data_IF_107316560235
#
_entry.id   IF_107316560235
#
_cell.length_a   1.000
_cell.length_b   1.000
_cell.length_c   1.000
_cell.angle_alpha   90.00
_cell.angle_beta   90.00
_cell.angle_gamma   90.00
#
_symmetry.space_group_name_H-M   'P 1'
#
loop_
_entity.id
_entity.type
_entity.pdbx_description
1 polymer ?
#
# COMPACT_ATOMS: atom_id res chain seq x y z
N UNK A 1 -13.79 6.70 13.44
CA UNK A 1 -13.18 7.76 12.75
C UNK A 1 -12.61 8.50 13.37
N UNK A 2 -10.27 7.66 13.48
CA UNK A 2 -9.06 8.78 13.87
C UNK A 2 -9.60 10.04 12.57
N UNK A 3 -9.39 10.77 12.49
CA UNK A 3 -9.39 12.31 11.42
C UNK A 3 -7.64 12.38 11.84
N UNK A 4 -7.02 12.87 10.67
CA UNK A 4 -5.31 13.39 10.65
C UNK A 4 -4.99 13.80 11.57
N UNK A 5 -3.67 13.29 12.18
CA UNK A 5 -2.94 12.84 13.27
C UNK A 5 -2.47 14.25 13.23
N UNK A 6 -1.99 14.75 14.58
CA UNK A 6 -1.32 15.99 15.05
C UNK A 6 0.13 15.60 14.50
N UNK A 7 0.52 14.72 13.39
CA UNK A 7 1.85 14.54 13.56
C UNK A 7 2.55 14.71 12.40
N UNK A 8 3.56 15.14 12.71
CA UNK A 8 4.85 15.57 11.56
C UNK A 8 5.06 14.61 10.70
N UNK A 9 5.87 14.36 9.90
CA UNK A 9 6.55 13.83 8.69
C UNK A 9 7.80 13.26 9.45
N UNK A 10 8.33 11.95 9.66
CA UNK A 10 9.37 11.45 10.52
C UNK A 10 10.85 11.61 9.55
N UNK A 11 11.01 12.47 8.67
CA UNK A 11 11.86 13.40 7.79
C UNK A 11 11.57 14.95 7.43
N UNK A 12 13.19 15.54 7.89
CA UNK A 12 12.87 17.04 7.64
C UNK A 12 12.91 17.78 6.59
N UNK A 13 12.62 16.56 5.19
CA UNK A 13 12.83 17.52 3.92
C UNK A 13 11.53 16.75 2.88
N UNK A 14 10.88 17.19 2.28
CA UNK A 14 9.82 16.62 1.01
C UNK A 14 10.59 15.23 0.71
N UNK A 15 10.56 14.15 1.16
CA UNK A 15 10.46 12.76 1.16
C UNK A 15 9.38 12.29 0.01
N UNK A 16 9.63 11.18 -0.92
CA UNK A 16 9.47 10.29 -1.55
C UNK A 16 8.85 9.31 -1.11
N UNK A 17 7.42 8.48 -1.54
CA UNK A 17 6.90 7.19 -0.46
C UNK A 17 8.11 6.08 -1.76
N UNK A 18 8.58 5.47 -1.02
CA UNK A 18 9.45 4.70 -1.61
C UNK A 18 8.12 3.09 -2.28
N UNK A 19 7.74 2.40 -0.60
CA UNK A 19 6.47 1.48 -0.95
C UNK A 19 5.63 2.14 0.26
N UNK A 20 4.42 1.88 -0.31
CA UNK A 20 2.97 1.95 0.68
C UNK A 20 2.55 0.86 0.91
N UNK A 21 1.28 1.09 1.97
CA UNK A 21 0.58 0.04 2.65
C UNK A 21 0.04 -0.50 1.89
N UNK A 22 0.18 -1.84 1.71
CA UNK A 22 -0.67 -2.97 0.76
C UNK A 22 0.28 -3.31 -0.12
N UNK A 23 1.56 -2.53 -0.79
CA UNK A 23 2.29 -2.72 -1.61
C UNK A 23 2.82 -4.30 -1.63
N UNK A 24 2.86 -5.18 -2.48
CA UNK A 24 2.97 -6.00 -2.99
C UNK A 24 4.02 -6.57 -3.24
N UNK A 25 5.24 -7.13 -2.51
CA UNK A 25 6.98 -7.47 -2.98
C UNK A 25 7.18 -8.86 -2.41
N UNK A 26 7.20 -9.15 -4.01
CA UNK A 26 7.69 -9.98 -4.65
C UNK A 26 9.47 -10.46 -4.06
N UNK A 27 9.77 -11.34 -2.99
CA UNK A 27 11.19 -11.45 -3.13
C UNK A 27 11.53 -12.78 -3.08
N UNK A 28 11.84 -13.49 -4.43
CA UNK A 28 12.20 -14.76 -5.01
C UNK A 28 10.69 -15.66 -4.77
N UNK A 29 11.08 -16.35 -4.20
CA UNK A 29 9.27 -17.62 -4.27
C UNK A 29 9.07 -17.03 -3.10
N UNK A 30 8.96 -16.02 -2.29
CA UNK A 30 7.98 -15.68 -1.24
C UNK A 30 7.57 -13.87 -1.72
N UNK A 31 6.29 -13.94 -1.84
CA UNK A 31 5.32 -12.86 -1.91
C UNK A 31 5.11 -12.64 -0.58
N UNK A 32 4.96 -10.88 0.00
CA UNK A 32 4.60 -10.47 1.11
C UNK A 32 3.87 -9.36 0.67
N UNK A 33 3.01 -8.75 1.69
CA UNK A 33 2.67 -7.36 1.63
C UNK A 33 3.56 -6.22 2.65
N UNK A 34 3.32 -5.43 2.18
CA UNK A 34 4.20 -4.36 2.96
C UNK A 34 3.20 -3.31 3.61
N UNK A 35 3.64 -3.38 5.10
CA UNK A 35 2.67 -2.92 6.18
C UNK A 35 2.89 -1.39 6.59
N UNK A 36 3.58 -0.77 5.38
CA UNK A 36 4.33 0.32 6.03
C UNK A 36 4.42 1.44 4.83
N UNK A 37 4.39 2.65 5.42
CA UNK A 37 5.02 3.49 4.57
C UNK A 37 6.42 3.75 4.64
N UNK A 38 7.42 3.46 3.67
CA UNK A 38 8.48 3.86 3.40
C UNK A 38 8.98 4.82 3.07
N UNK A 39 9.60 5.62 3.72
CA UNK A 39 9.93 7.35 3.17
C UNK A 39 11.51 7.27 2.91
N UNK A 40 12.01 8.08 2.07
CA UNK A 40 13.25 7.88 1.52
C UNK A 40 13.39 9.75 1.48
N UNK A 41 14.62 9.67 1.90
CA UNK A 41 15.10 11.19 1.35
C UNK A 41 15.57 11.40 -0.27
N UNK A 42 15.32 12.65 -0.81
CA UNK A 42 15.62 12.77 -2.04
C UNK A 42 17.29 12.49 -2.85
N UNK A 43 17.78 13.35 -2.13
CA UNK A 43 18.92 13.56 -2.66
C UNK A 43 19.73 12.76 -1.25
N UNK A 44 21.28 12.29 -1.23
CA UNK A 44 22.15 11.29 -0.50
C UNK A 44 22.84 12.39 0.22
N UNK A 45 22.41 13.87 -0.05
CA UNK A 45 23.17 15.25 0.88
C UNK A 45 22.13 15.66 1.71
N UNK A 46 20.64 14.97 1.80
CA UNK A 46 20.12 15.67 2.32
C UNK A 46 20.16 14.58 3.95
N UNK A 47 19.61 15.41 4.44
CA UNK A 47 19.47 15.00 6.62
C UNK A 47 19.26 13.60 6.40
N UNK A 48 19.88 12.98 7.13
CA UNK A 48 19.61 11.35 8.20
C UNK A 48 18.59 11.81 9.51
N UNK A 49 18.68 12.47 9.85
CA UNK A 49 17.55 12.84 10.55
C UNK A 49 16.40 11.97 10.77
N UNK A 50 15.90 11.22 11.59
CA UNK A 50 14.48 10.71 12.15
C UNK A 50 13.92 11.14 12.82
N UNK A 51 12.99 12.12 12.83
CA UNK A 51 11.86 12.46 13.67
C UNK A 51 10.56 11.83 14.50
N UNK A 52 10.48 11.92 15.69
CA UNK A 52 9.49 11.86 16.24
C UNK A 52 8.11 12.46 15.80
N UNK A 53 7.20 11.31 14.92
CA UNK A 53 6.15 12.06 14.33
C UNK A 53 5.16 12.79 15.26
N UNK A 54 5.37 11.91 16.56
CA UNK A 54 3.96 12.85 17.32
C UNK A 54 4.76 12.73 18.86
N UNK A 55 4.11 12.89 19.79
CA UNK A 55 4.81 13.37 21.33
C UNK A 55 4.44 11.98 21.83
N UNK A 56 4.73 11.45 22.27
CA UNK A 56 4.69 10.40 23.80
C UNK A 56 5.91 9.54 24.11
N UNK A 57 5.57 8.60 24.77
CA UNK A 57 6.63 7.32 25.07
C UNK A 57 7.53 6.82 24.14
N UNK A 58 8.49 7.32 23.66
CA UNK A 58 9.09 5.88 23.02
C UNK A 58 10.46 5.06 23.78
N UNK A 59 10.39 4.04 22.95
CA UNK A 59 10.97 2.53 23.15
C UNK A 59 11.91 2.18 22.48
N UNK A 60 12.58 0.81 22.27
CA UNK A 60 13.32 -0.12 21.13
C UNK A 60 13.05 -1.38 21.13
N UNK A 61 13.43 -1.43 20.06
CA UNK A 61 13.66 -3.56 19.99
C UNK A 61 13.89 -3.69 18.62
N UNK A 62 13.92 -4.60 18.63
CA UNK A 62 14.81 -5.63 16.74
C UNK A 62 13.15 -6.03 16.16
N UNK A 63 13.34 -6.53 14.85
CA UNK A 63 12.68 -7.02 14.17
C UNK A 63 11.81 -8.66 14.55
N UNK A 64 12.50 -9.11 15.75
CA UNK A 64 12.21 -10.21 16.33
C UNK A 64 11.18 -9.71 17.86
N UNK A 65 10.97 -8.49 17.88
CA UNK A 65 10.83 -8.16 19.14
C UNK A 65 11.22 -8.12 20.71
N UNK A 66 12.67 -8.40 20.20
CA UNK A 66 13.74 -8.46 21.44
C UNK A 66 13.95 -6.64 21.81
N UNK A 67 13.08 -6.46 23.08
CA UNK A 67 13.31 -5.08 23.56
C UNK A 67 14.73 -4.72 23.68
N UNK A 68 15.17 -3.45 23.88
CA UNK A 68 16.54 -2.68 23.28
C UNK A 68 17.24 -2.74 21.91
N UNK A 69 18.08 -2.02 22.48
CA UNK A 69 19.06 -1.99 21.29
C UNK A 69 20.03 -3.05 21.06
N UNK A 70 20.40 -4.05 19.57
CA UNK A 70 21.08 -4.96 19.66
C UNK A 70 22.04 -4.87 18.99
N UNK A 71 23.00 -3.70 18.66
CA UNK A 71 24.12 -3.31 17.72
C UNK A 71 23.75 -3.44 16.05
N UNK A 72 22.98 -3.43 15.76
CA UNK A 72 22.52 -3.53 14.24
C UNK A 72 21.37 -2.24 14.42
N UNK A 73 21.74 -1.53 13.60
CA UNK A 73 20.93 0.24 13.52
C UNK A 73 19.79 -0.52 12.36
N UNK A 74 19.96 -1.34 11.43
CA UNK A 74 19.10 -1.66 10.10
C UNK A 74 18.08 -2.11 10.98
N UNK A 75 18.52 -3.78 11.49
CA UNK A 75 17.56 -3.78 12.19
C UNK A 75 16.10 -3.60 13.86
N UNK A 76 16.83 -2.00 14.30
CA UNK A 76 16.52 -1.48 15.00
C UNK A 76 15.44 -0.88 14.50
N UNK A 77 13.98 -0.60 16.01
CA UNK A 77 12.98 0.08 15.26
C UNK A 77 12.50 0.48 16.91
N UNK A 78 12.21 2.13 16.60
CA UNK A 78 11.89 3.12 17.83
C UNK A 78 10.14 2.69 17.39
N UNK A 79 9.49 2.79 19.05
CA UNK A 79 8.51 2.78 18.94
C UNK A 79 7.98 4.05 19.50
N UNK A 80 7.09 4.44 19.10
CA UNK A 80 6.40 5.74 19.65
C UNK A 80 4.86 5.71 20.25
N UNK A 81 4.67 5.14 21.78
CA UNK A 81 3.45 5.22 22.01
C UNK A 81 2.51 6.70 22.14
N UNK A 82 1.62 6.87 21.06
CA UNK A 82 1.17 8.02 21.11
C UNK A 82 -0.07 7.68 22.43
N UNK A 83 0.13 8.37 23.44
CA UNK A 83 -1.32 8.77 24.12
C UNK A 83 -2.75 9.50 23.75
N UNK A 84 -2.78 10.34 23.11
CA UNK A 84 -3.53 10.81 22.71
C UNK A 84 -5.03 9.79 21.35
N UNK A 85 -3.84 9.09 20.66
CA UNK A 85 -4.70 8.47 19.57
C UNK A 85 -4.46 6.94 20.13
N UNK A 86 -4.08 6.63 21.20
CA UNK A 86 -3.30 5.18 21.33
C UNK A 86 -3.09 4.34 20.27
N UNK A 87 -2.31 5.09 19.24
CA UNK A 87 -1.23 4.34 18.45
C UNK A 87 -0.19 4.19 18.47
N UNK A 88 0.59 3.18 17.94
CA UNK A 88 2.10 3.05 17.86
C UNK A 88 2.76 3.36 16.51
N UNK A 89 3.42 4.08 16.63
CA UNK A 89 3.91 4.50 15.52
C UNK A 89 5.43 3.60 15.35
N UNK A 90 6.05 2.38 14.65
CA UNK A 90 6.75 1.98 14.51
C UNK A 90 7.90 2.65 13.50
N UNK A 91 9.04 3.19 13.43
CA UNK A 91 10.15 3.46 12.92
C UNK A 91 11.23 2.90 12.64
N UNK A 92 11.10 1.89 11.68
CA UNK A 92 12.74 0.85 11.42
C UNK A 92 13.45 1.57 10.28
N UNK A 93 14.78 0.74 10.77
CA UNK A 93 15.81 1.71 10.05
C UNK A 93 16.56 2.67 10.23
N UNK A 94 16.04 2.45 11.61
CA UNK A 94 17.16 3.51 12.30
C UNK A 94 17.73 3.41 13.28
N UNK A 95 19.23 4.55 13.59
CA UNK A 95 20.15 4.56 14.02
C UNK A 95 19.96 5.08 15.60
N UNK A 96 19.37 4.79 16.60
CA UNK A 96 18.57 5.04 17.49
C UNK A 96 19.88 6.14 18.37
N UNK A 97 18.78 7.10 19.11
CA UNK A 97 19.76 8.46 19.65
C UNK A 97 20.43 7.94 20.27
N UNK A 98 21.42 8.28 20.81
CA UNK A 98 21.92 8.09 22.23
C UNK A 98 21.72 7.92 23.50
N UNK A 99 20.21 8.62 24.26
CA UNK A 99 19.05 8.54 24.31
C UNK A 99 18.63 7.49 24.84
N UNK A 100 17.93 6.78 23.24
CA UNK A 100 17.63 5.92 23.32
C UNK A 100 17.63 4.66 23.56
N UNK A 101 18.91 4.94 23.04
CA UNK A 101 20.14 3.45 23.48
C UNK A 101 20.91 3.28 24.79
N UNK A 102 20.79 4.56 25.62
CA UNK A 102 20.91 4.58 26.85
C UNK A 102 19.87 4.22 28.25
N UNK A 103 18.63 4.25 27.86
CA UNK A 103 17.58 4.00 28.01
C UNK A 103 17.49 2.12 27.94
N UNK A 104 18.01 1.46 26.96
CA UNK A 104 18.28 0.23 27.07
C UNK A 104 16.88 -0.54 27.07
N UNK A 105 16.06 -1.09 27.85
CA UNK A 105 14.93 -1.78 27.78
C UNK A 105 13.68 -0.81 28.55
N UNK A 106 13.99 0.57 28.60
CA UNK A 106 12.78 0.86 29.30
C UNK A 106 12.91 2.32 28.39
N UNK A 107 11.54 3.19 28.81
CA UNK A 107 11.17 4.53 27.77
C UNK A 107 11.55 5.46 27.51
N UNK A 108 11.60 6.52 27.18
CA UNK A 108 11.86 8.01 27.11
C UNK A 108 10.75 8.50 26.63
N UNK A 109 10.16 9.87 27.40
CA UNK A 109 8.96 10.62 26.43
C UNK A 109 10.04 11.43 25.25
N UNK A 110 9.49 11.95 24.46
CA UNK A 110 9.80 12.11 23.39
C UNK A 110 8.71 13.14 22.63
N UNK A 111 9.29 14.27 22.42
CA UNK A 111 8.44 15.99 21.81
C UNK A 111 8.30 15.12 20.24
N UNK A 112 6.68 15.92 19.90
CA UNK A 112 6.47 15.88 18.34
C UNK A 112 7.80 16.60 17.77
N UNK A 113 8.40 16.59 16.50
CA UNK A 113 9.20 16.76 16.13
C UNK A 113 10.91 16.59 16.17
N UNK A 114 11.14 16.05 17.35
CA UNK A 114 12.36 15.65 18.25
C UNK A 114 12.92 14.58 17.07
N UNK A 115 14.18 14.78 17.26
CA UNK A 115 15.52 13.73 16.59
C UNK A 115 15.63 13.02 17.44
N UNK A 116 14.90 11.22 16.67
CA UNK A 116 14.71 10.24 17.54
C UNK A 116 16.15 9.28 17.35
N UNK A 117 17.00 9.65 16.46
CA UNK A 117 17.80 9.00 15.57
C UNK A 117 18.05 9.31 14.12
N UNK A 118 18.87 8.54 13.33
CA UNK A 118 18.78 9.02 11.76
C UNK A 118 18.79 7.04 11.18
N UNK A 119 18.34 7.73 9.38
CA UNK A 119 18.30 6.91 8.65
C UNK A 119 19.81 5.78 8.72
N UNK A 120 19.55 4.25 9.05
CA UNK A 120 20.12 3.41 9.24
C UNK A 120 20.80 2.98 7.89
N UNK A 121 21.73 2.55 7.58
CA UNK A 121 22.96 2.56 6.64
C UNK A 121 22.11 0.81 5.99
N UNK A 122 21.82 0.74 5.36
CA UNK A 122 21.62 -0.69 4.71
C UNK A 122 22.38 -1.50 4.15
N UNK A 123 22.41 -3.03 4.75
CA UNK A 123 23.40 -3.99 4.74
C UNK A 123 23.58 -4.10 2.75
N UNK A 124 24.01 -3.03 2.59
CA UNK A 124 24.76 -3.36 0.86
C UNK A 124 26.31 -2.96 0.77
N UNK A 125 26.73 -3.90 0.91
CA UNK A 125 28.65 -3.49 0.90
C UNK A 125 28.87 -2.85 -0.61
N UNK A 126 28.14 -1.82 -0.80
CA UNK A 126 28.55 -0.97 -2.09
C UNK A 126 28.01 0.69 -1.85
N UNK A 127 28.77 1.19 -2.50
CA UNK A 127 28.53 3.01 -2.23
C UNK A 127 27.06 3.12 -2.33
N UNK A 128 26.36 2.83 -3.26
CA UNK A 128 25.15 2.53 -3.86
C UNK A 128 24.28 2.42 -2.55
N UNK A 129 24.31 1.75 -1.73
CA UNK A 129 23.68 1.84 -0.25
C UNK A 129 23.42 2.94 0.59
N UNK A 130 23.82 3.81 -0.24
CA UNK A 130 23.61 5.67 0.41
C UNK A 130 22.37 6.02 -0.09
N UNK A 131 21.95 5.51 -1.65
CA UNK A 131 20.75 6.27 -2.04
C UNK A 131 19.19 5.41 -1.95
N UNK A 132 19.53 4.19 -0.61
CA UNK A 132 18.70 3.27 -0.42
C UNK A 132 18.57 3.29 1.48
N UNK A 133 18.93 4.78 1.85
CA UNK A 133 18.81 4.97 3.45
C UNK A 133 16.95 5.49 3.33
N UNK A 134 16.19 4.46 4.00
CA UNK A 134 14.96 5.05 4.37
C UNK A 134 14.29 4.98 5.69
N UNK A 135 13.42 5.18 5.95
CA UNK A 135 12.23 4.66 7.40
C UNK A 135 11.31 4.13 6.79
N UNK A 136 10.97 2.89 7.39
CA UNK A 136 9.99 1.89 7.42
C UNK A 136 8.88 2.75 8.44
N UNK A 137 7.93 2.90 7.98
CA UNK A 137 7.13 3.49 8.78
C UNK A 137 5.83 2.86 9.38
N UNK A 138 5.26 1.96 10.18
CA UNK A 138 4.57 1.36 10.74
C UNK A 138 3.27 1.83 11.71
N UNK A 139 2.21 1.92 11.44
CA UNK A 139 0.89 2.47 12.69
C UNK A 139 0.05 1.33 13.00
N UNK A 140 0.49 0.92 14.16
CA UNK A 140 -0.46 -0.13 15.18
C UNK A 140 -1.70 0.77 16.12
N UNK A 141 -2.71 -0.24 15.99
CA UNK A 141 -4.04 0.10 16.49
C UNK A 141 -3.89 -1.37 17.48
N UNK A 142 -3.09 -1.11 18.86
CA UNK A 142 -2.95 -2.77 19.48
C UNK A 142 -4.64 -2.65 19.68
N UNK A 143 -4.88 -2.26 20.25
CA UNK A 143 -6.81 -2.73 21.14
C UNK A 143 -7.44 -3.38 19.57
N UNK A 144 -7.04 -2.86 18.71
CA UNK A 144 -7.90 -3.15 17.45
C UNK A 144 -6.92 -4.57 16.77
N UNK A 145 -5.74 -4.75 17.18
CA UNK A 145 -4.92 -6.13 16.27
C UNK A 145 -4.91 -5.81 15.12
N UNK A 146 -4.68 -4.17 14.56
CA UNK A 146 -4.44 -4.17 12.85
C UNK A 146 -3.22 -3.17 12.86
N UNK A 147 -2.90 -3.04 11.80
CA UNK A 147 -1.69 -2.42 11.16
C UNK A 147 -3.06 -1.06 10.17
N UNK A 148 -2.55 0.37 10.60
CA UNK A 148 -3.46 1.48 9.80
C UNK A 148 -2.22 1.72 8.60
N UNK A 149 -2.40 2.19 7.33
CA UNK A 149 -2.13 2.54 5.81
C UNK A 149 -1.47 4.13 7.00
N UNK A 150 -0.05 4.27 7.04
CA UNK A 150 0.10 5.80 7.15
C UNK A 150 0.41 6.43 6.14
N UNK A 151 0.09 6.49 4.87
CA UNK A 151 -0.07 7.51 4.20
C UNK A 151 -1.54 8.20 4.46
N UNK A 152 -2.65 7.57 5.19
CA UNK A 152 -3.80 8.49 5.51
C UNK A 152 -3.42 9.46 6.85
N UNK A 153 -2.41 9.16 8.09
CA UNK A 153 -2.55 9.68 9.32
C UNK A 153 -0.98 10.60 8.86
N UNK A 154 0.03 10.50 7.97
CA UNK A 154 1.08 11.51 8.19
C UNK A 154 0.44 12.27 7.32
N UNK A 155 1.01 13.83 6.96
CA UNK A 155 1.06 14.69 6.31
C UNK A 155 1.66 14.38 4.94
N UNK A 156 0.66 13.40 4.01
CA UNK A 156 1.79 13.00 3.05
C UNK A 156 0.78 13.86 1.96
N UNK A 157 2.30 14.63 1.28
CA UNK A 157 2.03 15.59 0.61
C UNK A 157 2.12 15.26 -1.05
N UNK A 158 2.71 14.45 -1.28
CA UNK A 158 2.77 13.65 -2.61
C UNK A 158 2.39 12.64 -2.77
N UNK A 159 0.89 12.67 -3.52
CA UNK A 159 0.32 12.17 -4.10
C UNK A 159 -0.33 12.88 -5.93
N UNK A 160 -0.18 12.19 -6.43
CA UNK A 160 -0.95 12.05 -7.91
C UNK A 160 -2.72 12.31 -7.83
N UNK A 161 -3.45 12.12 -8.66
CA UNK A 161 -4.62 10.76 -9.15
C UNK A 161 -4.47 10.00 -9.79
N UNK A 162 -4.75 8.89 -9.58
CA UNK A 162 -4.53 7.79 -9.92
C UNK A 162 -4.58 7.45 -11.68
N UNK A 163 -4.10 6.83 -12.53
CA UNK A 163 -4.45 6.61 -13.68
C UNK A 163 -4.53 5.25 -14.63
N UNK A 164 -5.41 5.15 -14.98
CA UNK A 164 -6.09 4.21 -15.72
C UNK A 164 -5.24 3.48 -17.03
N UNK A 165 -5.07 2.28 -16.75
CA UNK A 165 -4.03 1.30 -18.02
C UNK A 165 -5.43 1.13 -18.88
N UNK A 166 -5.82 -0.20 -19.46
CA UNK A 166 -7.12 -0.89 -19.90
C UNK A 166 -7.86 -1.27 -18.72
N UNK A 167 -9.41 -1.38 -19.33
CA UNK A 167 -10.54 -1.78 -19.39
C UNK A 167 -11.27 -2.90 -20.15
N UNK A 168 -11.09 -4.09 -20.02
CA UNK A 168 -11.41 -5.12 -20.95
C UNK A 168 -12.20 -6.16 -20.08
N UNK A 169 -12.17 -7.52 -20.86
CA UNK A 169 -13.57 -8.65 -20.37
C UNK A 169 -12.49 -10.03 -20.23
N UNK A 170 -12.40 -10.77 -19.20
CA UNK A 170 -12.46 -12.30 -19.19
C UNK A 170 -13.39 -12.67 -19.58
N UNK A 171 -13.22 -13.92 -20.57
CA UNK A 171 -14.27 -14.92 -20.49
C UNK A 171 -14.33 -16.00 -19.15
N UNK A 172 -15.44 -17.12 -19.28
CA UNK A 172 -15.40 -18.31 -18.21
C UNK A 172 -14.10 -19.19 -18.17
N UNK A 173 -13.13 -18.70 -18.46
CA UNK A 173 -11.52 -19.56 -18.75
C UNK A 173 -10.81 -18.77 -18.78
N UNK A 174 -10.89 -17.47 -18.25
CA UNK A 174 -9.98 -16.54 -17.63
C UNK A 174 -9.18 -15.70 -19.10
N UNK A 175 -9.76 -16.19 -20.35
CA UNK A 175 -8.71 -15.90 -21.79
C UNK A 175 -9.69 -14.34 -21.79
N UNK A 176 -8.67 -13.04 -21.87
CA UNK A 176 -8.78 -11.94 -22.38
C UNK A 176 -9.22 -11.86 -23.25
N UNK A 177 -10.29 -11.06 -23.78
CA UNK A 177 -11.60 -11.16 -25.19
C UNK A 177 -10.95 -9.80 -25.62
N UNK A 178 -10.51 -9.09 -26.82
CA UNK A 178 -11.07 -7.72 -27.54
C UNK A 178 -12.90 -8.00 -27.77
N UNK A 179 -13.48 -8.79 -28.03
CA UNK A 179 -14.75 -8.82 -28.19
C UNK A 179 -15.46 -10.13 -27.39
N UNK A 180 -16.68 -8.82 -26.83
CA UNK A 180 -18.29 -9.69 -26.71
C UNK A 180 -18.26 -10.99 -26.88
N UNK A 181 -18.07 -12.19 -25.69
CA UNK A 181 -18.66 -13.55 -26.22
C UNK A 181 -19.59 -13.47 -24.93
N UNK A 182 -20.59 -14.57 -25.91
CA UNK A 182 -21.91 -14.40 -24.88
C UNK A 182 -21.21 -15.95 -23.75
N UNK A 183 -21.62 -16.05 -22.49
CA UNK A 183 -21.77 -16.01 -21.17
C UNK A 183 -21.09 -15.24 -20.20
N UNK A 184 -20.72 -16.24 -19.24
CA UNK A 184 -19.92 -15.36 -17.98
C UNK A 184 -18.97 -14.68 -18.54
N UNK A 185 -18.66 -13.52 -18.17
CA UNK A 185 -17.68 -12.57 -18.42
C UNK A 185 -17.31 -11.94 -16.67
N UNK A 186 -15.79 -11.75 -16.84
CA UNK A 186 -15.86 -10.76 -15.73
C UNK A 186 -15.01 -9.42 -16.77
N UNK A 187 -15.31 -8.40 -15.79
CA UNK A 187 -14.68 -7.03 -16.30
C UNK A 187 -13.68 -6.99 -15.40
N UNK A 188 -12.28 -6.66 -15.82
CA UNK A 188 -10.78 -6.42 -15.26
C UNK A 188 -10.40 -4.66 -15.68
N UNK A 189 -10.15 -4.25 -14.40
CA UNK A 189 -9.30 -2.82 -14.76
C UNK A 189 -7.78 -2.91 -14.45
N UNK A 190 -7.21 -2.18 -15.20
CA UNK A 190 -5.88 -1.72 -14.82
C UNK A 190 -5.76 -0.45 -14.86
N UNK A 191 -5.02 -0.22 -13.91
CA UNK A 191 -4.83 1.17 -12.70
C UNK A 191 -3.66 1.17 -11.75
N UNK A 192 -2.85 2.38 -11.63
CA UNK A 192 -2.03 2.57 -11.16
C UNK A 192 -2.38 3.88 -10.16
N UNK A 193 -2.08 3.93 -9.39
CA UNK A 193 -1.81 5.19 -8.45
C UNK A 193 0.00 5.31 -8.44
N UNK A 194 0.32 6.50 -8.38
CA UNK A 194 1.44 7.20 -8.25
C UNK A 194 1.62 8.61 -7.13
N UNK A 195 2.81 8.47 -7.44
CA UNK A 195 3.22 9.95 -6.22
C UNK A 195 4.31 10.46 -7.75
N UNK A 196 4.02 12.34 -7.50
CA UNK A 196 4.99 12.99 -8.17
C UNK A 196 6.27 12.89 -8.20
N UNK A 197 6.73 12.34 -7.15
CA UNK A 197 8.16 12.13 -7.01
C UNK A 197 8.82 10.76 -7.09
N UNK A 198 7.78 10.06 -6.82
CA UNK A 198 7.83 8.59 -6.79
C UNK A 198 8.48 8.44 -8.09
N UNK A 199 9.21 7.00 -8.66
CA UNK A 199 9.15 6.41 -9.69
C UNK A 199 8.23 5.34 -10.07
N UNK A 200 7.34 4.72 -8.85
CA UNK A 200 6.62 4.07 -9.13
C UNK A 200 5.52 4.26 -9.05
N UNK A 201 4.61 3.22 -9.29
CA UNK A 201 3.00 2.90 -9.56
C UNK A 201 3.00 2.14 -7.77
N UNK A 202 1.47 2.71 -7.42
CA UNK A 202 0.99 2.17 -5.92
C UNK A 202 -0.36 1.51 -6.37
N UNK A 203 -1.20 1.15 -5.46
CA UNK A 203 -2.02 0.51 -5.10
C UNK A 203 -3.24 1.24 -5.19
N UNK A 204 -4.25 1.37 -5.69
CA UNK A 204 -5.18 2.46 -5.65
C UNK A 204 -5.91 2.47 -4.07
N UNK A 205 -6.33 3.12 -3.15
CA UNK A 205 -6.99 3.24 -1.77
C UNK A 205 -8.46 2.46 -2.10
N UNK A 206 -8.93 3.44 -2.97
CA UNK A 206 -10.61 2.80 -3.30
C UNK A 206 -10.99 3.06 -4.41
N UNK A 207 -12.34 2.18 -5.30
CA UNK A 207 -13.08 2.34 -6.72
C UNK A 207 -14.71 2.31 -5.96
N UNK A 208 -15.06 2.73 -6.97
CA UNK A 208 -16.51 2.61 -7.46
C UNK A 208 -16.90 2.15 -8.95
N UNK A 209 -17.84 1.36 -9.06
CA UNK A 209 -17.80 1.27 -10.50
C UNK A 209 -19.79 1.02 -10.94
N UNK A 210 -19.90 1.37 -12.08
CA UNK A 210 -21.12 1.25 -13.10
C UNK A 210 -21.10 0.26 -14.07
N UNK A 211 -21.69 -0.69 -14.24
CA UNK A 211 -21.71 -1.62 -15.48
C UNK A 211 -23.03 -1.57 -16.10
N UNK A 212 -23.23 -1.05 -17.39
CA UNK A 212 -24.91 -1.43 -18.22
C UNK A 212 -24.37 -2.10 -19.55
N UNK A 213 -26.06 -2.79 -19.41
CA UNK A 213 -25.42 -3.55 -20.90
C UNK A 213 -26.35 -2.72 -21.53
N UNK A 214 -26.42 -2.74 -22.83
CA UNK A 214 -27.29 -1.96 -24.02
C UNK A 214 -27.85 -0.98 -23.13
N UNK A 215 -27.66 -0.13 -22.17
CA UNK A 215 -28.17 0.70 -21.55
C UNK A 215 -28.37 0.74 -20.42
N UNK A 216 -28.87 -0.93 -20.07
CA UNK A 216 -29.65 -0.87 -18.71
C UNK A 216 -28.40 -1.44 -17.38
N UNK A 217 -28.30 -1.08 -16.21
CA UNK A 217 -27.57 -1.08 -15.28
C UNK A 217 -27.26 -2.49 -15.34
N UNK A 218 -26.43 -3.45 -15.11
CA UNK A 218 -26.85 -4.52 -14.53
C UNK A 218 -25.53 -5.05 -13.37
N UNK A 219 -24.65 -3.95 -13.50
CA UNK A 219 -24.33 -3.86 -11.83
C UNK A 219 -23.79 -2.63 -11.69
N UNK A 220 -23.57 -2.14 -10.03
CA UNK A 220 -23.38 -0.93 -9.16
C UNK A 220 -22.61 -1.46 -8.27
N UNK A 221 -21.35 -0.64 -7.80
CA UNK A 221 -20.90 -1.08 -6.80
C UNK A 221 -20.36 0.86 -6.08
N UNK A 222 -21.01 0.62 -4.93
CA UNK A 222 -20.62 2.24 -4.83
C UNK A 222 -18.82 2.30 -4.30
N UNK A 223 -18.78 3.38 -3.32
CA UNK A 223 -16.82 3.73 -3.35
C UNK A 223 -17.16 2.46 -2.13
N UNK A 224 -16.06 1.68 -2.36
CA UNK A 224 -15.35 0.93 -1.33
C UNK A 224 -14.12 1.01 -1.13
N UNK A 225 -13.45 0.90 0.34
CA UNK A 225 -11.95 0.42 0.38
C UNK A 225 -11.19 -0.12 0.54
N UNK A 226 -10.12 -0.18 0.13
CA UNK A 226 -9.11 -1.66 -0.46
C UNK A 226 -7.93 -1.99 1.34
N UNK A 227 -7.71 -1.05 1.83
CA UNK A 227 -7.36 -0.71 3.04
C UNK A 227 -7.35 -1.76 4.08
N UNK A 228 -7.78 -2.70 4.17
CA UNK A 228 -8.61 -3.49 5.20
C UNK A 228 -7.86 -5.09 4.45
N UNK A 229 -7.70 -5.01 3.26
CA UNK A 229 -7.39 -6.17 2.82
C UNK A 229 -5.81 -6.47 3.50
N UNK A 230 -5.39 -5.29 3.63
CA UNK A 230 -3.82 -5.72 4.61
C UNK A 230 -3.56 -5.37 6.22
N UNK A 231 -4.81 -4.70 6.61
CA UNK A 231 -5.01 -4.58 7.91
C UNK A 231 -4.71 -5.60 9.14
N UNK A 232 -4.76 -7.09 8.52
CA UNK A 232 -5.04 -8.14 9.90
C UNK A 232 -3.09 -8.32 10.19
N UNK A 233 -3.04 -8.25 11.04
CA UNK A 233 -1.45 -8.55 11.97
C UNK A 233 -1.39 -9.82 12.64
N UNK A 234 -2.79 -11.17 11.45
CA UNK A 234 -2.66 -12.50 12.78
C UNK A 234 -1.64 -13.20 11.77
N UNK A 235 -1.55 -14.36 12.38
CA UNK A 235 -0.66 -15.28 12.20
C UNK A 235 -1.29 -16.05 10.73
N UNK A 236 -2.31 -16.11 10.25
CA UNK A 236 -2.97 -16.75 9.11
C UNK A 236 -2.76 -15.76 7.82
N UNK A 237 -1.93 -16.17 7.31
CA UNK A 237 -1.64 -15.90 6.16
C UNK A 237 -2.03 -14.56 5.36
N UNK A 238 -1.46 -13.31 4.90
CA UNK A 238 -1.80 -12.59 4.38
C UNK A 238 -2.08 -12.16 3.14
N UNK A 239 -1.75 -13.64 2.31
CA UNK A 239 -1.28 -13.87 1.11
C UNK A 239 -2.95 -13.96 0.22
N UNK A 240 -3.55 -15.05 0.79
CA UNK A 240 -4.71 -16.07 0.22
C UNK A 240 -5.78 -15.08 0.45
N UNK A 241 -6.09 -14.21 0.68
CA UNK A 241 -6.67 -12.98 0.48
C UNK A 241 -6.98 -11.87 -0.49
N UNK A 242 -5.22 -11.03 -0.32
CA UNK A 242 -5.07 -10.10 -1.15
C UNK A 242 -4.91 -10.74 -3.06
N UNK A 243 -4.60 -12.00 -2.66
CA UNK A 243 -4.19 -12.47 -4.51
C UNK A 243 -5.47 -13.12 -5.11
N UNK A 244 -6.46 -12.86 -3.90
CA UNK A 244 -8.26 -13.64 -4.98
C UNK A 244 -8.60 -12.42 -5.51
N UNK A 245 -8.38 -11.19 -5.24
CA UNK A 245 -8.64 -9.91 -5.51
C UNK A 245 -7.62 -8.93 -6.43
N UNK A 246 -6.48 -8.96 -6.27
CA UNK A 246 -5.56 -8.15 -7.07
C UNK A 246 -4.41 -9.19 -7.41
N UNK A 247 -4.87 -9.11 -9.03
CA UNK A 247 -3.57 -9.84 -10.08
C UNK A 247 -2.35 -8.65 -10.74
N UNK A 248 -1.17 -9.13 -9.99
CA UNK A 248 -0.39 -7.64 -10.02
C UNK A 248 0.39 -7.16 -11.31
N UNK A 249 -0.48 -7.70 -12.46
CA UNK A 249 -0.20 -7.38 -13.34
C UNK A 249 1.10 -7.92 -14.50
N UNK A 250 1.86 -6.74 -14.70
CA UNK A 250 3.16 -6.95 -15.18
C UNK A 250 4.34 -6.95 -13.92
N UNK A 251 4.16 -7.28 -12.87
CA UNK A 251 4.60 -7.83 -11.76
C UNK A 251 5.52 -9.10 -11.97
N UNK A 252 5.12 -10.25 -12.90
CA UNK A 252 5.54 -11.34 -13.03
C UNK A 252 7.18 -11.70 -13.19
N UNK A 253 7.80 -10.56 -14.04
CA UNK A 253 9.13 -10.14 -13.87
C UNK A 253 9.50 -10.31 -12.23
N UNK A 254 9.58 -10.85 -11.66
CA UNK A 254 10.08 -10.20 -9.93
C UNK A 254 10.93 -11.72 -9.34
N UNK A 255 11.39 -11.98 -10.43
CA UNK A 255 12.60 -13.19 -9.98
C UNK A 255 13.93 -13.63 -9.36
N UNK A 256 14.20 -12.31 -9.43
CA UNK A 256 15.69 -12.35 -8.60
C UNK A 256 15.80 -12.49 -7.38
N UNK A 257 16.91 -12.45 -6.95
CA UNK A 257 16.75 -12.95 -5.25
C UNK A 257 17.81 -12.29 -4.55
N UNK A 258 18.12 -10.62 -4.97
CA UNK A 258 19.02 -9.68 -4.81
C UNK A 258 17.68 -8.55 -3.92
N UNK A 259 18.48 -7.76 -2.86
CA UNK A 259 17.44 -6.37 -2.18
C UNK A 259 18.98 -5.56 -2.99
N UNK A 260 18.27 -4.88 -3.98
CA UNK A 260 16.78 -4.63 -4.11
C UNK A 260 16.46 -4.35 -5.23
N UNK A 261 16.97 -5.60 -6.00
CA UNK A 261 16.22 -6.34 -7.36
C UNK A 261 14.91 -6.58 -7.32
N UNK A 262 14.09 -6.30 -5.91
CA UNK A 262 12.58 -6.39 -6.17
C UNK A 262 12.06 -4.67 -7.13
N UNK A 263 11.25 -5.27 -7.65
CA UNK A 263 10.53 -3.89 -8.44
C UNK A 263 10.06 -3.11 -8.56
N UNK A 264 10.47 -2.62 -6.86
CA UNK A 264 10.98 -0.75 -6.26
C UNK A 264 11.42 0.07 -7.50
N UNK A 265 11.93 0.07 -8.66
CA UNK A 265 12.03 0.95 -9.69
C UNK A 265 11.62 0.53 -10.73
N UNK A 266 10.08 -0.15 -10.89
CA UNK A 266 9.09 0.05 -12.30
C UNK A 266 8.07 0.90 -12.56
N UNK A 267 8.05 1.91 -13.28
CA UNK A 267 7.50 2.86 -13.45
C UNK A 267 5.80 2.35 -14.43
N UNK A 268 6.11 1.32 -15.22
CA UNK A 268 5.45 0.86 -15.57
C UNK A 268 4.08 -0.02 -15.12
N UNK A 269 4.10 -0.08 -13.07
CA UNK A 269 3.41 -1.38 -12.66
C UNK A 269 2.41 -1.38 -12.84
N UNK A 270 1.37 -1.72 -12.90
CA UNK A 270 -0.35 -1.91 -12.71
C UNK A 270 -1.29 -3.11 -11.93
N UNK A 271 -1.89 -2.61 -11.75
CA UNK A 271 -2.87 -3.52 -10.83
C UNK A 271 -4.32 -3.89 -11.09
N UNK A 272 -4.78 -5.12 -11.24
CA UNK A 272 -5.84 -5.73 -12.01
C UNK A 272 -7.22 -5.98 -10.85
N UNK A 273 -7.68 -4.99 -11.27
CA UNK A 273 -8.76 -5.10 -10.46
C UNK A 273 -10.08 -5.94 -11.21
N UNK A 274 -10.85 -6.95 -10.39
CA UNK A 274 -11.73 -7.73 -11.07
C UNK A 274 -13.31 -7.54 -10.77
N UNK A 275 -13.71 -6.45 -11.60
CA UNK A 275 -14.58 -5.66 -11.00
C UNK A 275 -16.19 -5.95 -10.15
N UNK A 276 -16.44 -7.35 -11.27
CA UNK A 276 -17.75 -8.23 -11.22
C UNK A 276 -17.24 -9.24 -10.02
N UNK A 277 -16.41 -9.42 -9.48
CA UNK A 277 -15.79 -10.28 -8.15
C UNK A 277 -15.78 -9.78 -7.48
N UNK A 278 -16.22 -8.09 -7.54
CA UNK A 278 -16.23 -7.28 -6.19
C UNK A 278 -17.40 -7.29 -5.65
N UNK A 279 -17.74 -7.21 -4.13
CA UNK A 279 -18.56 -7.13 -3.37
C UNK A 279 -18.33 -5.62 -2.27
N UNK A 280 -19.17 -5.14 -1.62
CA UNK A 280 -19.28 -4.02 -0.77
C UNK A 280 -19.91 -4.97 0.66
N UNK A 281 -18.86 -4.90 1.87
CA UNK A 281 -19.31 -5.11 3.22
C UNK A 281 -19.07 -3.93 3.79
N UNK A 282 -19.90 -3.35 4.61
CA UNK A 282 -19.63 -1.95 5.37
C UNK A 282 -18.55 -0.90 4.84
N UNK A 283 -18.55 -0.74 3.42
CA UNK A 283 -18.00 0.22 2.91
C UNK A 283 -16.57 -0.11 2.36
N UNK A 284 -16.41 -1.80 2.71
CA UNK A 284 -15.17 -2.55 2.00
C UNK A 284 -15.41 -3.19 0.87
N UNK A 285 -14.38 -3.17 -0.01
CA UNK A 285 -13.99 -3.98 -0.62
C UNK A 285 -14.10 -5.53 -0.16
N UNK A 286 -15.03 -6.45 -0.96
CA UNK A 286 -14.62 -7.88 -0.34
C UNK A 286 -14.88 -8.52 -2.04
N UNK A 287 -14.02 -9.67 -1.53
CA UNK A 287 -14.74 -10.54 -2.54
C UNK A 287 -15.33 -11.95 -2.61
N UNK A 288 -16.29 -11.48 -3.59
CA UNK A 288 -17.38 -12.63 -4.23
C UNK A 288 -16.68 -14.08 -3.93
N UNK A 289 -17.73 -15.17 -3.90
CA UNK A 289 -17.20 -16.42 -4.40
C UNK A 289 -17.18 -16.76 -5.65
N UNK A 290 -16.17 -17.43 -6.34
CA UNK A 290 -16.42 -17.40 -7.72
C UNK A 290 -17.82 -17.83 -8.64
N UNK A 291 -18.51 -18.18 -7.84
CA UNK A 291 -19.95 -19.04 -8.18
C UNK A 291 -21.03 -17.44 -8.78
N UNK A 292 -20.91 -16.31 -7.89
CA UNK A 292 -21.60 -15.30 -7.85
C UNK A 292 -20.58 -13.55 -8.40
N UNK A 293 -19.40 -14.29 -9.05
CA UNK A 293 -18.30 -13.04 -9.38
C UNK A 293 -18.27 -12.53 -10.89
N UNK A 294 -19.32 -12.88 -11.44
CA UNK A 294 -19.65 -12.74 -12.89
C UNK A 294 -20.54 -12.08 -13.54
N UNK A 295 -20.91 -11.38 -14.72
CA UNK A 295 -21.78 -11.03 -15.56
C UNK A 295 -22.04 -11.60 -16.57
N UNK A 296 -23.34 -12.02 -16.80
CA UNK A 296 -24.04 -13.45 -18.02
C UNK A 296 -24.31 -12.57 -19.27
N UNK A 297 -23.50 -12.65 -19.80
CA UNK A 297 -23.93 -11.60 -21.52
C UNK A 297 -24.78 -12.38 -22.23
N UNK A 298 -26.00 -11.94 -22.67
CA UNK A 298 -26.95 -12.80 -23.66
C UNK A 298 -26.42 -12.62 -24.93
N UNK A 299 -27.05 -13.78 -25.94
CA UNK A 299 -26.43 -14.21 -27.19
C UNK A 299 -26.88 -12.33 -28.48
N UNK A 300 -27.71 -11.66 -27.43
CA UNK A 300 -28.39 -10.41 -28.49
C UNK A 300 -27.85 -9.19 -28.13
N UNK A 301 -26.83 -9.10 -26.87
CA UNK A 301 -26.24 -8.01 -25.97
C UNK A 301 -25.20 -7.84 -26.82
N UNK A 302 -25.48 -5.76 -27.28
CA UNK A 302 -24.28 -5.41 -28.26
C UNK A 302 -23.13 -4.76 -27.49
N UNK A 303 -23.30 -4.51 -26.40
CA UNK A 303 -22.36 -3.47 -26.17
C UNK A 303 -22.47 -3.67 -24.16
N UNK A 304 -21.19 -3.12 -23.43
CA UNK A 304 -21.09 -2.94 -22.02
C UNK A 304 -20.11 -1.68 -21.94
N UNK A 305 -20.75 -0.80 -21.03
CA UNK A 305 -20.40 0.21 -20.68
C UNK A 305 -20.08 -0.15 -19.22
N UNK A 306 -18.65 0.26 -19.31
CA UNK A 306 -17.84 0.63 -17.66
C UNK A 306 -17.76 1.85 -17.66
N UNK A 307 -18.36 2.07 -16.99
CA UNK A 307 -17.59 3.76 -15.78
C UNK A 307 -17.00 3.21 -14.34
N UNK A 308 -15.90 3.77 -14.53
CA UNK A 308 -15.46 3.52 -13.35
C UNK A 308 -14.44 4.65 -12.45
N UNK A 309 -14.46 4.84 -11.00
CA UNK A 309 -13.71 5.77 -10.35
C UNK A 309 -13.05 5.17 -9.26
N UNK A 310 -11.65 5.71 -9.11
CA UNK A 310 -10.63 5.25 -8.42
C UNK A 310 -10.05 6.29 -7.76
N UNK A 311 -9.46 6.36 -6.54
CA UNK A 311 -9.06 7.12 -5.63
C UNK A 311 -7.68 6.88 -4.66
N UNK A 312 -7.17 7.86 -4.10
CA UNK A 312 -5.36 7.72 -4.46
C UNK A 312 -5.97 7.60 -2.55
N UNK A 313 -5.19 7.32 -1.46
CA UNK A 313 -5.70 7.59 -0.23
C UNK A 313 -5.59 9.01 0.75
N UNK A 314 -4.83 10.28 -0.12
CA UNK A 314 -5.78 11.46 0.13
C UNK A 314 -7.09 12.03 -0.32
N UNK A 315 -7.63 11.10 -1.14
CA UNK A 315 -8.78 11.40 -1.99
C UNK A 315 -8.83 12.12 -3.29
N UNK A 316 -7.76 12.22 -4.16
CA UNK A 316 -7.41 12.39 -4.96
C UNK A 316 -8.17 11.22 -5.89
N UNK A 317 -8.98 11.03 -7.24
CA UNK A 317 -9.22 10.49 -8.02
C UNK A 317 -9.13 10.90 -9.19
N UNK A 318 -9.52 9.98 -10.03
CA UNK A 318 -10.01 9.87 -11.65
C UNK A 318 -11.07 8.88 -12.15
N UNK A 319 -11.43 9.35 -12.93
CA UNK A 319 -12.95 8.61 -13.71
C UNK A 319 -12.82 7.91 -15.29
N UNK A 320 -12.84 6.66 -15.30
CA UNK A 320 -12.89 6.67 -16.77
C UNK A 320 -14.47 5.91 -17.45
N UNK A 321 -14.23 6.13 -18.40
CA UNK A 321 -15.56 5.40 -19.11
C UNK A 321 -15.39 4.57 -20.39
N UNK A 322 -15.49 3.43 -20.87
CA UNK A 322 -14.87 2.70 -21.74
C UNK A 322 -16.66 2.40 -21.44
N UNK A 323 -16.44 1.80 -23.89
CA UNK A 323 -17.66 0.75 -24.26
C UNK A 323 -17.07 -0.34 -25.22
N UNK A 324 -17.33 -1.51 -24.73
CA UNK A 324 -16.50 -2.42 -25.28
C UNK A 324 -18.14 -2.92 -26.09
N UNK A 325 -17.75 -3.63 -27.28
CA UNK A 325 -18.63 -4.03 -28.18
C UNK A 325 -18.00 -5.21 -28.83
N UNK A 326 -19.66 -6.06 -29.64
CA UNK A 326 -19.33 -6.93 -30.15
C UNK A 326 -18.03 -6.82 -31.70
#
# INVERSE_FOLDING_TARGET
DVKQLDAVWPTPMQSTALSRFGTPIQLASYGYIHTALDINRPLPTDSTDVLAPVAGTAFMFDWYGNVGYHGDPYAAVVGIWDPKSKLVFQLMHVEPSPELIAAGSNSIEVTRGQVIGKLALPPLGTPEAEGFRHTHVDIVDGAAKRALDPSRYLPYADHVAPKFGEVYVLDATAKKSSKLSTGKLDVVIEVSDRDDFSARNFEINALSYTITIDGVTALTSPKCELDHLYERVTTEGYSSGVLSFIDFGNAAAQRDNSWPQSDLGNPNRTFRYALTQLAVVDGRCTAKKDADGFIELAANAKSINVRVTVWDPSGNQTTTRRTLRR
#
